data_IF_493114686112
#
_entry.id   IF_493114686112
#
_cell.length_a   1.000
_cell.length_b   1.000
_cell.length_c   1.000
_cell.angle_alpha   90.00
_cell.angle_beta   90.00
_cell.angle_gamma   90.00
#
_symmetry.space_group_name_H-M   'P 1'
#
loop_
_entity.id
_entity.type
_entity.pdbx_description
1 polymer ?
#
# COMPACT_ATOMS: atom_id res chain seq x y z
N UNK A 1 31.65 16.97 38.98
CA UNK A 1 32.71 18.02 39.36
C UNK A 1 33.63 17.63 39.23
N UNK A 2 34.07 18.32 37.94
CA UNK A 2 35.74 18.14 38.11
C UNK A 2 36.97 18.71 38.82
N UNK A 3 37.88 17.94 39.68
CA UNK A 3 38.46 18.63 40.51
C UNK A 3 38.84 19.67 40.31
N UNK A 4 39.66 20.61 39.63
CA UNK A 4 39.52 21.68 39.27
C UNK A 4 38.68 22.75 39.35
N UNK A 5 37.25 22.55 39.35
CA UNK A 5 36.13 24.26 39.39
C UNK A 5 35.99 23.68 41.27
N UNK A 6 36.09 22.61 41.54
CA UNK A 6 35.69 22.31 43.13
C UNK A 6 37.29 23.36 44.02
N UNK A 7 38.86 23.04 43.19
CA UNK A 7 39.36 23.82 43.53
C UNK A 7 39.54 25.58 43.59
N UNK A 8 38.83 25.79 42.24
CA UNK A 8 39.05 27.05 42.28
C UNK A 8 37.91 27.90 42.77
N UNK A 9 36.77 27.42 42.88
CA UNK A 9 35.76 27.43 44.26
C UNK A 9 35.94 27.68 45.90
N UNK A 10 36.79 27.03 45.99
CA UNK A 10 37.59 26.77 47.47
C UNK A 10 38.78 27.87 47.74
N UNK A 11 39.84 28.19 46.70
CA UNK A 11 40.04 29.04 46.43
C UNK A 11 39.61 30.81 46.06
N UNK A 12 38.45 30.34 45.68
CA UNK A 12 37.37 32.10 45.88
C UNK A 12 36.93 32.30 46.95
N UNK A 13 36.32 31.08 47.74
CA UNK A 13 35.92 31.42 49.01
C UNK A 13 37.07 31.73 50.27
N UNK A 14 38.46 30.83 49.85
CA UNK A 14 39.34 30.91 50.94
C UNK A 14 39.87 32.47 50.78
N UNK A 15 40.29 33.07 49.69
CA UNK A 15 40.23 33.99 49.30
C UNK A 15 39.69 35.25 49.84
N UNK A 16 38.61 35.06 49.49
CA UNK A 16 37.50 36.13 50.13
C UNK A 16 37.39 35.87 51.72
N UNK A 17 37.73 35.32 52.51
CA UNK A 17 37.55 35.03 53.70
C UNK A 17 38.96 35.61 54.66
N UNK A 18 40.12 35.31 53.59
CA UNK A 18 41.50 36.03 53.78
C UNK A 18 41.63 37.49 53.36
N UNK A 19 40.53 38.11 52.39
CA UNK A 19 41.03 39.48 52.17
C UNK A 19 39.28 40.24 53.46
N UNK A 20 38.54 39.23 53.75
CA UNK A 20 37.48 40.30 55.12
C UNK A 20 38.90 40.39 56.13
N UNK A 21 39.47 39.06 56.48
CA UNK A 21 40.28 39.20 57.49
C UNK A 21 41.05 40.31 57.67
N UNK A 22 41.88 40.27 56.53
CA UNK A 22 42.58 41.29 56.06
C UNK A 22 42.16 42.52 56.28
N UNK A 23 40.83 43.01 55.78
CA UNK A 23 39.58 44.10 56.23
C UNK A 23 39.92 44.64 57.36
N UNK A 24 39.40 43.57 58.45
CA UNK A 24 39.24 43.58 59.68
C UNK A 24 40.66 44.20 60.01
N UNK A 25 42.27 43.69 60.08
CA UNK A 25 43.26 44.25 60.63
C UNK A 25 43.71 45.70 60.21
N UNK A 26 43.59 45.82 58.60
CA UNK A 26 43.50 47.58 58.16
C UNK A 26 42.73 48.65 58.73
N UNK A 27 41.68 48.03 59.20
CA UNK A 27 40.78 49.16 59.79
C UNK A 27 41.24 49.63 61.09
N UNK A 28 42.50 49.00 61.77
CA UNK A 28 42.91 49.75 62.59
C UNK A 28 44.19 51.19 61.82
N UNK A 29 44.26 51.17 60.95
CA UNK A 29 44.86 52.06 60.44
C UNK A 29 44.03 53.17 59.75
N UNK A 30 44.30 54.45 59.92
CA UNK A 30 43.29 55.99 59.47
C UNK A 30 42.68 56.27 57.92
N UNK A 31 43.23 54.90 57.19
CA UNK A 31 42.70 55.18 55.55
C UNK A 31 41.21 54.19 55.30
N UNK A 32 40.65 54.76 56.55
CA UNK A 32 39.25 54.10 56.61
C UNK A 32 38.32 54.17 54.75
N UNK A 33 38.26 54.98 54.48
CA UNK A 33 37.09 55.36 53.13
C UNK A 33 37.42 54.43 52.07
N UNK A 34 38.85 54.37 51.50
CA UNK A 34 39.49 53.88 50.49
C UNK A 34 39.33 52.61 50.78
N UNK A 35 39.92 52.09 51.66
CA UNK A 35 39.69 50.61 51.93
C UNK A 35 37.96 50.05 51.86
N UNK A 36 37.49 50.55 52.50
CA UNK A 36 35.88 50.16 52.63
C UNK A 36 35.20 50.10 51.10
N UNK A 37 36.01 51.30 50.35
CA UNK A 37 35.27 51.64 48.93
C UNK A 37 35.89 50.15 47.98
N UNK A 38 36.93 49.93 47.88
CA UNK A 38 37.48 49.14 47.57
C UNK A 38 37.10 47.48 47.59
N UNK A 39 37.14 47.79 49.13
CA UNK A 39 36.54 45.85 50.05
C UNK A 39 34.76 45.65 49.19
N UNK A 40 34.08 46.96 49.74
CA UNK A 40 32.56 46.63 49.08
C UNK A 40 32.35 46.50 47.57
N UNK A 41 33.29 47.27 46.81
CA UNK A 41 33.38 46.96 44.94
C UNK A 41 33.86 45.59 44.61
N UNK A 42 34.87 45.14 45.50
CA UNK A 42 35.97 43.96 45.07
C UNK A 42 34.51 42.81 45.53
N UNK A 43 33.99 42.92 46.77
CA UNK A 43 32.98 41.80 47.22
C UNK A 43 31.93 42.05 46.06
N UNK A 44 31.05 42.78 45.71
CA UNK A 44 29.72 42.80 44.78
C UNK A 44 30.64 42.54 43.72
N UNK A 45 31.37 42.79 43.39
CA UNK A 45 31.88 41.78 42.18
C UNK A 45 32.47 40.41 42.11
N UNK A 46 32.66 40.12 43.04
CA UNK A 46 32.86 38.29 43.32
C UNK A 46 31.41 38.06 43.28
N UNK A 47 30.65 38.44 44.00
CA UNK A 47 29.08 38.21 44.27
C UNK A 47 28.85 37.55 42.80
N UNK A 48 28.56 38.89 42.12
CA UNK A 48 27.98 39.20 40.50
C UNK A 48 28.47 38.15 40.29
N UNK A 49 30.25 38.22 40.16
CA UNK A 49 30.55 36.99 38.96
C UNK A 49 30.05 35.36 39.14
N UNK A 50 29.96 34.89 40.67
CA UNK A 50 29.13 33.60 41.37
C UNK A 50 27.89 33.28 41.15
N UNK A 51 27.21 34.63 40.86
CA UNK A 51 25.74 34.42 40.64
C UNK A 51 25.51 34.49 39.12
N UNK A 52 26.14 35.35 37.88
CA UNK A 52 26.95 34.98 36.62
C UNK A 52 26.94 33.41 36.19
N UNK A 53 28.06 32.80 36.94
CA UNK A 53 28.35 31.88 36.68
C UNK A 53 27.60 30.23 36.92
N UNK A 54 26.72 30.47 38.13
CA UNK A 54 25.21 29.54 38.21
C UNK A 54 24.47 30.05 37.29
N UNK A 55 23.96 31.10 36.76
CA UNK A 55 22.62 31.50 35.75
C UNK A 55 23.29 30.92 34.91
N UNK A 56 24.27 31.09 33.80
CA UNK A 56 24.97 30.37 32.72
C UNK A 56 24.92 29.05 32.87
N UNK A 57 25.15 28.25 34.02
CA UNK A 57 25.14 27.15 33.91
C UNK A 57 24.54 26.52 34.16
N UNK A 58 23.15 26.73 34.68
CA UNK A 58 21.90 26.58 34.94
C UNK A 58 21.08 26.58 33.64
N UNK A 59 21.46 27.64 32.76
CA UNK A 59 20.67 27.64 31.42
C UNK A 59 21.34 26.98 30.48
N UNK A 60 22.99 27.00 30.76
CA UNK A 60 23.48 25.60 29.64
C UNK A 60 22.99 23.95 29.88
N UNK A 61 23.12 23.78 30.99
CA UNK A 61 22.40 22.35 31.26
C UNK A 61 20.89 22.71 31.09
N UNK A 62 20.09 23.59 31.10
CA UNK A 62 18.45 22.94 30.66
C UNK A 62 18.65 23.20 29.12
N UNK A 63 19.47 24.07 28.59
CA UNK A 63 19.30 23.71 27.20
C UNK A 63 19.76 22.44 26.76
N UNK A 64 21.22 22.18 27.49
CA UNK A 64 21.62 20.64 26.42
C UNK A 64 20.58 19.45 27.16
N UNK A 65 20.05 19.66 28.11
CA UNK A 65 18.64 18.58 28.29
C UNK A 65 17.69 19.03 27.65
N UNK A 66 16.84 19.91 27.27
CA UNK A 66 16.42 20.58 26.13
C UNK A 66 16.75 19.80 24.76
N UNK A 67 17.82 20.10 24.02
CA UNK A 67 18.20 19.39 23.27
C UNK A 67 18.25 18.03 23.18
N UNK A 68 19.23 17.27 24.20
CA UNK A 68 18.83 15.64 24.30
C UNK A 68 17.96 15.46 24.34
N UNK A 69 16.53 15.99 25.01
CA UNK A 69 15.41 15.46 24.76
C UNK A 69 14.62 15.94 23.56
N UNK A 70 14.82 16.79 22.83
CA UNK A 70 14.48 16.71 21.49
C UNK A 70 14.79 15.86 20.81
N UNK A 71 16.46 15.51 20.57
CA UNK A 71 17.00 14.34 19.75
C UNK A 71 16.53 13.19 20.31
N UNK A 72 16.49 12.77 21.34
CA UNK A 72 15.52 11.37 21.92
C UNK A 72 14.22 11.46 21.36
N UNK A 73 13.45 12.60 21.36
CA UNK A 73 12.41 12.71 20.67
C UNK A 73 12.10 12.04 19.69
N UNK A 74 12.79 12.99 18.27
CA UNK A 74 13.45 12.71 17.08
C UNK A 74 14.05 11.02 16.75
N UNK A 75 14.69 10.32 17.77
CA UNK A 75 14.97 9.19 17.37
C UNK A 75 14.01 7.74 17.75
N UNK A 76 13.35 8.53 18.89
CA UNK A 76 12.36 7.81 19.09
C UNK A 76 10.86 7.92 18.17
N UNK A 77 10.59 8.77 17.46
CA UNK A 77 9.85 8.90 16.71
C UNK A 77 10.43 8.13 15.21
N UNK A 78 11.51 8.26 14.33
CA UNK A 78 12.23 7.61 13.77
C UNK A 78 12.13 5.68 14.01
N UNK A 79 12.27 5.65 15.19
CA UNK A 79 11.86 4.34 15.28
C UNK A 79 11.09 4.08 15.50
N UNK A 80 9.72 4.73 15.56
CA UNK A 80 8.34 4.30 15.86
C UNK A 80 7.62 4.01 13.99
N UNK A 81 8.51 5.38 13.46
CA UNK A 81 7.91 5.51 11.76
C UNK A 81 8.89 4.13 11.45
N UNK A 82 9.87 3.77 11.52
CA UNK A 82 10.46 2.16 10.64
C UNK A 82 9.19 1.47 10.92
N UNK A 83 8.88 1.18 12.55
CA UNK A 83 8.17 -0.38 12.88
C UNK A 83 7.17 -0.22 12.33
N UNK A 84 6.20 0.95 12.25
CA UNK A 84 5.05 1.44 11.27
C UNK A 84 4.94 1.01 9.90
N UNK A 85 6.07 1.88 9.39
CA UNK A 85 6.08 1.27 8.42
C UNK A 85 6.55 -0.33 7.77
N UNK A 86 6.85 -0.82 8.62
CA UNK A 86 6.40 -2.35 8.53
C UNK A 86 5.60 -3.35 9.11
N UNK A 87 5.04 -2.52 9.66
CA UNK A 87 3.92 -2.93 10.21
C UNK A 87 2.79 -2.79 8.22
N UNK A 88 3.24 -1.42 8.07
CA UNK A 88 2.06 -1.48 6.92
C UNK A 88 1.59 -2.14 5.56
N UNK A 89 3.06 -3.50 5.85
CA UNK A 89 3.25 -3.67 4.36
C UNK A 89 2.73 -5.17 4.87
N UNK A 90 2.16 -5.43 5.97
CA UNK A 90 1.19 -6.95 6.48
C UNK A 90 0.28 -6.53 6.57
N UNK A 91 -0.47 -5.19 6.75
CA UNK A 91 -1.45 -4.57 6.49
C UNK A 91 -1.93 -4.53 5.15
N UNK A 92 -1.14 -4.19 4.02
CA UNK A 92 -1.54 -4.08 2.54
C UNK A 92 -1.58 -5.34 1.90
N UNK A 93 -0.98 -5.92 2.37
CA UNK A 93 -0.70 -7.54 1.87
C UNK A 93 -2.11 -8.41 2.50
N UNK A 94 -2.13 -8.04 3.10
CA UNK A 94 -3.54 -9.23 4.03
C UNK A 94 -3.14 -10.33 4.96
N UNK A 95 -1.85 -10.09 4.98
CA UNK A 95 -0.96 -11.44 4.89
C UNK A 95 0.31 -11.07 5.98
N UNK A 96 0.70 -11.99 6.80
CA UNK A 96 2.04 -11.78 7.06
C UNK A 96 2.73 -12.97 7.33
N UNK A 97 4.31 -12.78 6.54
CA UNK A 97 5.23 -14.05 6.26
C UNK A 97 5.58 -14.14 7.88
N UNK A 98 6.90 -15.23 7.47
CA UNK A 98 7.55 -15.54 8.82
C UNK A 98 8.69 -14.36 8.79
N UNK A 99 8.88 -13.80 8.02
CA UNK A 99 10.34 -12.92 7.36
C UNK A 99 9.40 -11.56 7.50
N UNK A 100 8.25 -11.25 7.54
CA UNK A 100 7.92 -10.03 8.01
C UNK A 100 7.92 -9.59 9.87
N UNK A 101 7.05 -10.85 10.57
CA UNK A 101 7.36 -11.27 12.17
C UNK A 101 8.91 -11.18 12.67
N UNK A 102 9.62 -12.12 11.39
CA UNK A 102 11.25 -11.95 12.10
C UNK A 102 11.71 -10.33 12.08
N UNK A 103 11.38 -9.68 10.93
CA UNK A 103 12.00 -8.12 11.11
C UNK A 103 11.46 -7.52 12.00
N UNK A 104 10.09 -7.94 12.14
CA UNK A 104 9.38 -6.85 13.27
C UNK A 104 9.94 -6.81 14.46
N UNK A 105 9.82 -8.37 15.39
CA UNK A 105 10.77 -8.75 16.43
C UNK A 105 12.33 -7.90 16.16
N UNK A 106 13.16 -7.85 15.01
CA UNK A 106 14.37 -7.35 15.54
C UNK A 106 14.34 -5.84 15.34
N UNK A 107 13.08 -5.11 14.80
CA UNK A 107 13.22 -3.72 14.90
C UNK A 107 12.59 -3.36 16.21
N UNK A 108 11.95 -4.20 17.34
CA UNK A 108 11.42 -3.92 18.31
C UNK A 108 12.59 -4.26 19.60
N UNK A 109 13.46 -5.52 19.40
CA UNK A 109 14.69 -5.92 20.37
C UNK A 109 15.95 -4.70 19.55
N UNK A 110 16.05 -4.32 18.52
CA UNK A 110 17.08 -3.21 18.49
C UNK A 110 16.73 -1.84 18.63
N UNK A 111 15.43 -1.55 18.54
CA UNK A 111 15.26 0.10 18.29
C UNK A 111 13.93 0.58 19.38
N UNK A 112 12.97 -0.18 19.89
CA UNK A 112 11.71 0.11 20.03
C UNK A 112 11.84 -0.20 21.66
N UNK A 113 13.12 -1.37 22.00
CA UNK A 113 13.38 -1.36 23.48
C UNK A 113 13.88 -0.23 24.22
N UNK A 114 15.03 0.59 23.33
CA UNK A 114 15.59 1.89 23.39
C UNK A 114 15.02 2.50 24.29
N UNK A 115 13.86 3.14 23.31
CA UNK A 115 13.23 4.46 23.40
C UNK A 115 11.78 4.86 23.71
N UNK A 116 10.84 3.31 24.05
CA UNK A 116 10.19 2.77 24.71
C UNK A 116 9.93 2.61 26.04
N UNK A 117 8.64 2.81 26.72
CA UNK A 117 8.70 2.57 28.37
C UNK A 117 8.41 0.64 28.15
N UNK A 118 8.66 0.40 29.20
CA UNK A 118 8.52 -1.20 29.51
C UNK A 118 7.37 -1.76 29.13
N UNK A 119 6.02 -0.93 29.84
CA UNK A 119 5.04 -1.26 29.80
C UNK A 119 4.20 -1.36 28.16
N UNK A 120 4.64 -0.13 27.19
CA UNK A 120 4.36 -0.37 26.07
C UNK A 120 5.28 -1.31 25.54
N UNK A 121 6.67 -1.24 25.27
CA UNK A 121 7.13 -2.87 24.79
C UNK A 121 6.75 -3.82 25.02
N UNK A 122 6.64 -4.25 26.47
CA UNK A 122 5.22 -5.59 26.88
C UNK A 122 3.42 -5.52 25.84
N UNK A 123 3.15 -4.99 25.92
CA UNK A 123 2.18 -4.25 24.63
C UNK A 123 2.03 -4.47 23.52
N UNK A 124 3.28 -4.52 22.80
CA UNK A 124 3.42 -4.62 21.38
C UNK A 124 4.10 -6.16 21.48
N UNK A 125 4.81 -6.22 22.11
CA UNK A 125 5.16 -8.18 22.06
C UNK A 125 4.02 -8.68 22.19
N UNK A 126 3.09 -8.43 22.74
CA UNK A 126 1.99 -9.62 22.99
C UNK A 126 1.43 -9.03 22.28
N UNK A 127 0.56 -8.48 21.12
CA UNK A 127 0.23 -7.81 19.86
C UNK A 127 0.91 -8.69 18.80
N UNK A 128 2.39 -8.33 18.53
CA UNK A 128 2.92 -9.49 17.75
C UNK A 128 2.57 -10.70 17.95
N UNK A 129 3.31 -10.98 19.13
CA UNK A 129 2.60 -12.71 19.70
C UNK A 129 1.25 -12.58 19.20
N UNK A 130 0.19 -12.26 19.01
CA UNK A 130 -0.99 -12.64 18.49
C UNK A 130 -1.03 -12.74 17.20
N UNK A 131 -0.41 -11.82 16.31
CA UNK A 131 -0.30 -11.73 15.12
C UNK A 131 0.57 -13.14 14.17
N UNK A 132 1.45 -13.69 15.39
CA UNK A 132 2.01 -14.78 15.03
C UNK A 132 1.08 -16.38 14.67
N UNK A 133 -0.43 -16.24 15.13
CA UNK A 133 -1.06 -17.27 14.45
C UNK A 133 -1.63 -17.07 13.35
N UNK A 134 -1.80 -15.73 12.64
CA UNK A 134 -1.78 -15.86 11.22
C UNK A 134 -0.46 -15.87 10.15
N UNK A 135 0.32 -16.44 10.94
CA UNK A 135 1.85 -16.32 10.10
C UNK A 135 1.90 -17.72 9.21
N UNK A 136 1.75 -17.06 8.08
CA UNK A 136 2.20 -18.14 7.08
C UNK A 136 0.79 -19.13 6.60
N UNK A 137 -0.18 -18.57 6.73
CA UNK A 137 -1.49 -19.36 6.74
C UNK A 137 -2.00 -18.46 5.26
N UNK A 138 -2.22 -19.55 4.11
CA UNK A 138 -2.72 -19.47 3.11
C UNK A 138 -3.65 -18.91 2.57
N UNK A 139 -5.00 -19.71 3.62
CA UNK A 139 -6.05 -19.29 3.89
C UNK A 139 -6.67 -18.53 4.90
N UNK A 140 -6.68 -17.55 5.19
CA UNK A 140 -7.35 -16.67 6.67
C UNK A 140 -8.58 -16.39 5.66
N UNK A 141 -9.69 -16.73 7.02
CA UNK A 141 -10.74 -16.10 6.71
C UNK A 141 -11.14 -14.32 6.69
N UNK A 142 -11.96 -14.03 6.10
CA UNK A 142 -12.38 -12.42 6.26
C UNK A 142 -11.89 -11.63 7.93
N UNK A 143 -13.00 -12.85 8.51
CA UNK A 143 -13.01 -12.38 10.03
C UNK A 143 -11.21 -12.13 10.76
N UNK A 144 -10.60 -13.34 10.23
CA UNK A 144 -8.84 -13.72 11.16
C UNK A 144 -8.26 -12.10 9.93
N UNK A 145 -8.24 -11.56 8.90
CA UNK A 145 -7.53 -10.57 8.22
C UNK A 145 -8.20 -9.35 9.04
N UNK A 146 -9.67 -9.39 9.47
CA UNK A 146 -9.90 -8.19 10.69
C UNK A 146 -9.66 -8.11 12.10
N UNK A 147 -8.63 -9.33 12.57
CA UNK A 147 -8.64 -9.25 13.72
C UNK A 147 -6.60 -9.15 13.44
N UNK A 148 -6.41 -9.52 11.99
CA UNK A 148 -4.74 -9.46 12.59
C UNK A 148 -5.31 -7.71 12.10
N UNK A 149 -5.47 -7.26 11.27
CA UNK A 149 -5.84 -5.86 10.98
C UNK A 149 -5.92 -4.92 12.23
N UNK A 150 -7.08 -5.37 13.14
CA UNK A 150 -6.92 -4.53 14.50
C UNK A 150 -6.14 -4.69 15.51
N UNK A 151 -4.82 -5.37 15.46
CA UNK A 151 -3.73 -5.81 16.24
C UNK A 151 -2.43 -4.91 15.51
N UNK A 152 -2.85 -4.82 14.33
CA UNK A 152 -1.89 -3.47 13.77
C UNK A 152 -2.14 -2.38 14.18
N UNK A 153 -3.17 -1.64 13.95
CA UNK A 153 -4.06 -0.85 14.95
C UNK A 153 -3.72 -0.52 16.38
N UNK A 154 -4.10 -1.60 16.86
CA UNK A 154 -3.91 -1.44 18.77
C UNK A 154 -2.50 -1.33 18.77
N UNK A 155 -0.86 -1.93 18.18
CA UNK A 155 0.21 -1.49 18.08
C UNK A 155 0.25 -0.09 17.93
N UNK A 156 -0.27 0.61 16.49
CA UNK A 156 -0.06 1.93 16.18
C UNK A 156 -0.52 3.00 17.01
N UNK A 157 -2.12 2.71 17.88
CA UNK A 157 -2.58 3.28 18.90
C UNK A 157 -1.50 3.31 20.40
N UNK A 158 -1.43 2.44 20.92
CA UNK A 158 0.17 2.13 21.76
C UNK A 158 1.31 3.13 21.52
N UNK A 159 1.63 2.87 20.31
CA UNK A 159 2.65 3.81 20.18
C UNK A 159 2.67 5.60 19.84
N UNK A 160 1.34 5.88 19.36
CA UNK A 160 0.87 7.04 19.25
C UNK A 160 0.63 7.58 20.48
N UNK A 161 -0.11 7.00 21.18
CA UNK A 161 -0.60 7.16 22.85
C UNK A 161 1.35 7.62 23.78
N UNK A 162 2.20 6.72 23.26
CA UNK A 162 3.27 7.36 23.84
C UNK A 162 3.95 8.23 23.52
N UNK A 163 3.88 8.73 22.84
CA UNK A 163 4.61 10.17 21.61
C UNK A 163 3.89 11.28 21.99
N UNK A 164 2.71 11.10 22.32
CA UNK A 164 1.89 12.18 22.93
C UNK A 164 1.58 13.35 22.20
N UNK A 165 1.23 13.14 20.77
CA UNK A 165 1.70 14.17 19.79
C UNK A 165 -0.16 14.42 18.93
N UNK A 166 -0.89 14.31 20.53
CA UNK A 166 -2.06 15.20 19.98
C UNK A 166 -3.19 14.12 19.13
N UNK A 167 -2.58 13.05 18.42
CA UNK A 167 -3.76 12.40 17.05
C UNK A 167 -3.93 11.15 17.61
N UNK A 168 -5.47 10.79 18.36
CA UNK A 168 -6.32 9.61 19.26
C UNK A 168 -6.75 8.68 17.72
N UNK A 169 -6.36 8.10 17.70
CA UNK A 169 -6.64 6.78 16.46
C UNK A 169 -7.84 6.42 16.84
N UNK A 170 -9.26 7.47 17.51
CA UNK A 170 -10.54 6.73 18.03
C UNK A 170 -11.05 5.77 17.32
N UNK A 171 -12.08 5.18 18.11
CA UNK A 171 -12.62 4.03 17.13
C UNK A 171 -13.45 4.50 15.84
N UNK A 172 -14.32 5.70 15.78
CA UNK A 172 -14.38 6.01 15.07
C UNK A 172 -13.51 6.51 13.24
N UNK A 173 -12.15 7.17 13.25
CA UNK A 173 -11.60 6.85 12.80
C UNK A 173 -11.01 5.57 12.00
N UNK A 174 -10.97 4.48 12.78
CA UNK A 174 -10.94 3.23 12.12
C UNK A 174 -12.17 2.43 11.58
N UNK A 175 -13.55 2.71 12.02
CA UNK A 175 -14.57 2.37 11.02
C UNK A 175 -14.58 3.31 9.86
N UNK A 176 -13.97 4.60 9.97
CA UNK A 176 -14.37 5.22 8.37
C UNK A 176 -13.00 4.43 7.53
N UNK A 177 -11.77 4.33 8.14
CA UNK A 177 -10.92 3.53 6.81
C UNK A 177 -11.34 2.47 7.05
N UNK A 178 -11.74 1.46 7.30
CA UNK A 178 -12.79 0.11 7.32
C UNK A 178 -13.66 0.34 6.07
N UNK A 179 -14.75 1.10 6.49
CA UNK A 179 -15.58 1.90 5.58
C UNK A 179 -14.90 2.07 3.89
N UNK A 180 -13.68 2.54 4.01
CA UNK A 180 -13.12 3.48 2.88
C UNK A 180 -12.75 2.21 1.91
N UNK A 181 -11.95 1.59 2.80
CA UNK A 181 -10.75 0.17 2.63
C UNK A 181 -12.24 -0.83 1.69
N UNK A 182 -13.11 -1.02 2.34
CA UNK A 182 -14.44 -2.11 1.96
C UNK A 182 -15.16 -1.23 0.93
N UNK A 183 -15.00 -0.52 -0.01
CA UNK A 183 -15.61 0.31 -0.75
C UNK A 183 -14.30 0.06 -2.01
N UNK A 184 -13.44 0.55 -1.49
CA UNK A 184 -12.02 0.75 -2.86
C UNK A 184 -11.57 -0.39 -2.81
N UNK A 185 -10.83 -1.14 -1.95
CA UNK A 185 -10.01 -2.58 -2.34
C UNK A 185 -10.46 -3.59 -3.60
N UNK A 186 -12.22 -4.09 -3.47
CA UNK A 186 -12.55 -4.58 -4.55
C UNK A 186 -12.72 -4.24 -5.53
N UNK A 187 -12.99 -2.93 -5.86
CA UNK A 187 -12.42 -1.97 -7.04
C UNK A 187 -10.96 -2.50 -7.97
N UNK A 188 -10.12 -2.19 -6.65
CA UNK A 188 -8.57 -1.79 -7.55
C UNK A 188 -8.47 -3.85 -7.71
N UNK A 189 -9.04 -4.75 -6.79
CA UNK A 189 -9.03 -5.96 -7.07
C UNK A 189 -9.53 -6.65 -8.43
N UNK A 190 -10.20 -5.86 -9.06
CA UNK A 190 -11.36 -6.29 -9.93
C UNK A 190 -10.27 -5.47 -11.31
N UNK A 191 -9.91 -4.12 -11.38
CA UNK A 191 -9.14 -3.12 -11.82
C UNK A 191 -7.68 -4.61 -12.39
N UNK A 192 -7.41 -4.82 -11.52
CA UNK A 192 -5.94 -5.89 -11.79
C UNK A 192 -6.64 -6.77 -12.07
N UNK A 193 -7.34 -7.55 -11.69
CA UNK A 193 -8.03 -8.37 -12.98
C UNK A 193 -8.14 -8.56 -14.36
N UNK A 194 -8.64 -7.75 -14.27
CA UNK A 194 -8.74 -7.08 -15.74
C UNK A 194 -7.91 -6.54 -16.50
N UNK A 195 -6.82 -5.87 -16.06
CA UNK A 195 -5.40 -5.97 -16.80
C UNK A 195 -5.01 -7.77 -16.66
N UNK A 196 -4.95 -8.17 -15.91
CA UNK A 196 -4.34 -9.85 -16.21
C UNK A 196 -5.38 -10.20 -16.58
N UNK A 197 -6.55 -10.54 -17.22
CA UNK A 197 -7.60 -11.52 -18.02
C UNK A 197 -6.84 -11.93 -19.24
N UNK A 198 -6.56 -11.31 -20.38
CA UNK A 198 -6.13 -11.32 -21.38
C UNK A 198 -4.77 -12.49 -21.37
N UNK A 199 -3.82 -12.01 -20.22
CA UNK A 199 -2.21 -13.12 -20.17
C UNK A 199 -3.46 -14.77 -19.39
N UNK A 200 -4.24 -14.51 -18.49
CA UNK A 200 -4.88 -15.52 -18.01
C UNK A 200 -5.58 -16.69 -18.98
N UNK A 201 -6.19 -15.66 -19.72
CA UNK A 201 -7.39 -16.55 -20.71
C UNK A 201 -6.43 -17.00 -21.66
N UNK A 202 -5.43 -16.78 -22.23
CA UNK A 202 -4.61 -16.95 -23.23
C UNK A 202 -4.10 -18.47 -22.85
N UNK A 203 -3.19 -18.54 -21.56
CA UNK A 203 -2.85 -19.20 -21.08
C UNK A 203 -4.09 -21.07 -21.14
N UNK A 204 -4.80 -20.86 -20.45
CA UNK A 204 -5.53 -21.52 -20.75
C UNK A 204 -6.86 -22.00 -21.82
N UNK A 205 -7.10 -21.03 -22.80
CA UNK A 205 -7.37 -21.44 -24.18
C UNK A 205 -6.71 -22.16 -24.96
N UNK A 206 -5.58 -21.87 -25.14
CA UNK A 206 -4.06 -22.17 -26.37
C UNK A 206 -3.71 -23.97 -26.06
N UNK A 207 -4.69 -24.37 -24.82
CA UNK A 207 -4.17 -25.91 -24.82
C UNK A 207 -5.50 -26.32 -25.38
N UNK A 208 -6.55 -25.84 -25.91
CA UNK A 208 -7.54 -26.47 -26.63
C UNK A 208 -7.90 -25.99 -28.12
N UNK A 209 -7.53 -24.60 -28.27
CA UNK A 209 -8.12 -23.78 -29.63
C UNK A 209 -6.82 -22.82 -29.79
N UNK A 210 -5.75 -23.19 -30.80
CA UNK A 210 -4.66 -22.63 -31.64
C UNK A 210 -5.23 -20.99 -31.59
N UNK A 211 -4.23 -20.30 -30.94
CA UNK A 211 -4.77 -18.93 -31.09
C UNK A 211 -3.26 -17.67 -30.87
N UNK A 212 -3.54 -17.10 -31.09
CA UNK A 212 -2.57 -15.56 -31.19
C UNK A 212 -2.51 -14.98 -30.30
N UNK A 213 -3.21 -13.68 -30.13
CA UNK A 213 -3.15 -12.82 -28.96
C UNK A 213 -4.43 -12.74 -27.83
N UNK A 214 -4.54 -12.29 -26.89
CA UNK A 214 -5.87 -11.97 -26.04
C UNK A 214 -6.00 -10.80 -25.78
N UNK A 215 -6.34 -9.37 -26.49
CA UNK A 215 -6.20 -8.27 -25.70
C UNK A 215 -7.82 -7.96 -26.08
N UNK A 216 -8.15 -6.58 -25.34
CA UNK A 216 -9.57 -5.46 -25.04
C UNK A 216 -9.29 -4.85 -26.88
N UNK A 217 -10.43 -5.22 -27.59
CA UNK A 217 -10.83 -4.01 -29.05
C UNK A 217 -11.88 -2.67 -28.85
N UNK A 218 -11.92 -1.54 -29.07
CA UNK A 218 -13.47 -1.36 -29.35
C UNK A 218 -13.88 -1.68 -30.59
N UNK A 219 -15.13 -1.84 -30.75
CA UNK A 219 -15.42 -2.51 -32.04
C UNK A 219 -16.78 -1.94 -32.55
N UNK A 220 -17.50 -1.65 -31.32
CA UNK A 220 -18.63 -1.05 -31.37
C UNK A 220 -18.27 1.13 -30.37
N UNK A 221 -18.68 1.94 -31.20
CA UNK A 221 -18.66 2.87 -30.42
C UNK A 221 -18.77 3.34 -28.59
N UNK A 222 -17.55 3.38 -28.20
CA UNK A 222 -17.65 3.74 -26.79
C UNK A 222 -17.65 2.04 -26.15
N UNK A 223 -18.23 1.22 -27.20
CA UNK A 223 -17.93 -0.53 -26.58
C UNK A 223 -16.58 -1.76 -26.81
N UNK A 224 -16.27 -1.47 -25.70
CA UNK A 224 -14.97 -2.83 -25.54
C UNK A 224 -15.30 -3.98 -25.45
N UNK A 225 -14.26 -5.00 -26.13
CA UNK A 225 -14.97 -6.53 -25.95
C UNK A 225 -13.26 -7.16 -25.81
N UNK A 226 -13.78 -8.48 -25.46
CA UNK A 226 -12.84 -9.21 -25.30
C UNK A 226 -12.14 -9.84 -26.78
N UNK A 227 -11.15 -10.09 -27.08
CA UNK A 227 -11.20 -10.48 -28.19
C UNK A 227 -9.86 -11.14 -28.46
N UNK A 228 -10.17 -12.56 -28.74
CA UNK A 228 -8.92 -13.88 -28.87
C UNK A 228 -8.55 -14.10 -30.33
N UNK A 229 -7.55 -14.03 -31.04
CA UNK A 229 -7.10 -13.91 -32.12
C UNK A 229 -6.51 -15.32 -32.87
N UNK A 230 -7.32 -15.79 -34.21
CA UNK A 230 -7.33 -17.22 -34.10
C UNK A 230 -6.31 -17.68 -34.74
N UNK A 231 -4.93 -17.98 -34.52
CA UNK A 231 -3.76 -18.07 -35.05
C UNK A 231 -3.61 -17.96 -36.58
N UNK A 232 -2.59 -17.61 -36.81
CA UNK A 232 -2.69 -17.38 -38.88
C UNK A 232 -3.98 -17.13 -39.11
N UNK A 233 -4.54 -16.34 -38.46
CA UNK A 233 -5.82 -15.62 -39.48
C UNK A 233 -6.10 -14.17 -38.83
N UNK A 234 -6.75 -13.57 -39.56
CA UNK A 234 -7.38 -12.43 -39.21
C UNK A 234 -8.17 -11.82 -38.17
N UNK A 235 -9.08 -13.36 -38.19
CA UNK A 235 -10.29 -13.51 -37.11
C UNK A 235 -10.00 -13.28 -36.07
N UNK A 236 -10.60 -12.49 -35.35
CA UNK A 236 -11.09 -12.68 -34.24
C UNK A 236 -12.50 -13.45 -33.31
N UNK A 237 -12.22 -14.32 -32.32
CA UNK A 237 -13.41 -14.32 -31.09
C UNK A 237 -13.58 -13.03 -30.53
N UNK A 238 -14.80 -12.38 -30.49
CA UNK A 238 -15.22 -11.26 -30.22
C UNK A 238 -15.81 -11.40 -28.33
N UNK A 239 -15.65 -11.00 -27.51
CA UNK A 239 -17.03 -11.48 -26.78
C UNK A 239 -16.76 -10.37 -25.77
N UNK A 240 -18.44 -9.62 -25.84
CA UNK A 240 -18.50 -8.03 -25.38
C UNK A 240 -19.94 -7.99 -25.46
N UNK A 241 -20.16 -6.31 -24.70
CA UNK A 241 -19.38 -5.79 -24.54
C UNK A 241 -18.57 -5.77 -22.87
N UNK A 242 -17.76 -6.09 -22.66
CA UNK A 242 -17.36 -6.27 -21.02
C UNK A 242 -17.38 -5.12 -20.30
N UNK A 243 -18.17 -4.14 -20.86
CA UNK A 243 -18.42 -3.02 -19.75
C UNK A 243 -20.13 -2.60 -20.38
N UNK A 244 -20.50 -3.16 -19.54
CA UNK A 244 -22.09 -2.86 -19.61
C UNK A 244 -22.55 -1.36 -20.14
N UNK A 245 -23.52 -0.81 -20.98
CA UNK A 245 -24.17 -0.09 -20.54
C UNK A 245 -25.55 -0.31 -20.59
N UNK A 246 -26.46 0.77 -20.01
CA UNK A 246 -27.91 -0.13 -19.20
C UNK A 246 -29.16 -0.90 -20.41
N UNK A 247 -28.40 -0.85 -21.43
CA UNK A 247 -29.52 -1.45 -22.61
C UNK A 247 -28.33 -2.31 -23.33
N UNK A 248 -27.52 -2.82 -23.58
CA UNK A 248 -26.03 -3.66 -24.26
C UNK A 248 -26.30 -5.01 -23.86
N UNK A 249 -27.11 -6.26 -24.83
CA UNK A 249 -27.12 -7.27 -24.88
C UNK A 249 -25.23 -7.74 -25.05
N UNK A 250 -24.40 -8.87 -24.26
CA UNK A 250 -23.41 -9.06 -24.34
C UNK A 250 -23.66 -10.03 -25.82
N UNK A 251 -22.75 -10.60 -26.88
CA UNK A 251 -22.64 -11.32 -27.80
C UNK A 251 -21.30 -11.82 -27.79
N UNK A 252 -21.41 -13.02 -28.46
CA UNK A 252 -20.34 -13.70 -28.83
C UNK A 252 -20.28 -13.89 -30.43
N UNK A 253 -19.06 -13.40 -31.03
CA UNK A 253 -19.20 -13.56 -32.44
C UNK A 253 -17.98 -13.47 -33.19
N UNK A 254 -17.57 -14.49 -34.10
CA UNK A 254 -16.62 -14.40 -34.76
C UNK A 254 -16.62 -12.86 -35.56
N UNK A 255 -15.63 -11.84 -35.47
CA UNK A 255 -14.98 -10.77 -35.96
C UNK A 255 -13.88 -10.88 -36.63
N UNK A 256 -14.26 -9.72 -37.94
CA UNK A 256 -12.70 -9.84 -39.24
C UNK A 256 -13.28 -8.32 -39.63
N UNK A 257 -11.96 -7.80 -39.67
CA UNK A 257 -12.17 -6.02 -40.83
C UNK A 257 -12.32 -6.51 -42.04
N UNK A 258 -13.08 -6.13 -43.10
CA UNK A 258 -13.95 -6.82 -44.04
C UNK A 258 -13.24 -5.73 -45.05
N UNK A 259 -12.87 -4.96 -44.53
CA UNK A 259 -11.93 -3.63 -45.58
C UNK A 259 -10.54 -3.84 -45.76
N UNK A 260 -10.01 -5.02 -44.65
CA UNK A 260 -8.43 -5.04 -45.13
C UNK A 260 -8.88 -6.75 -45.63
N UNK A 261 -9.57 -7.40 -45.53
CA UNK A 261 -9.90 -8.50 -45.97
C UNK A 261 -11.01 -8.94 -46.52
N UNK A 262 -11.33 -8.23 -47.54
CA UNK A 262 -12.58 -8.89 -48.07
C UNK A 262 -12.88 -10.10 -48.98
N UNK A 263 -11.93 -11.13 -48.87
CA UNK A 263 -12.20 -12.51 -49.34
C UNK A 263 -13.17 -13.44 -48.45
N UNK A 264 -13.37 -12.78 -47.00
CA UNK A 264 -14.33 -13.31 -46.05
C UNK A 264 -16.04 -12.58 -46.32
N UNK A 265 -16.32 -11.53 -46.91
CA UNK A 265 -17.01 -10.43 -47.88
C UNK A 265 -18.50 -11.46 -47.63
N UNK A 266 -18.10 -13.10 -48.31
CA UNK A 266 -19.39 -13.79 -48.60
C UNK A 266 -20.10 -14.56 -47.30
N UNK A 267 -19.34 -14.28 -46.11
CA UNK A 267 -19.44 -15.02 -44.57
C UNK A 267 -20.11 -13.80 -43.96
N UNK A 268 -20.46 -12.43 -44.25
CA UNK A 268 -20.77 -11.47 -43.24
C UNK A 268 -22.20 -11.22 -43.37
N UNK A 269 -22.05 -10.96 -41.88
CA UNK A 269 -23.60 -10.62 -41.10
C UNK A 269 -24.04 -9.43 -41.95
N UNK A 270 -24.82 -9.40 -43.28
CA UNK A 270 -25.55 -8.16 -43.93
C UNK A 270 -26.45 -7.97 -43.13
N UNK A 271 -27.13 -8.35 -42.09
CA UNK A 271 -29.11 -8.07 -41.62
C UNK A 271 -29.15 -6.82 -40.65
N UNK A 272 -27.32 -6.57 -40.40
CA UNK A 272 -27.65 -5.09 -38.97
C UNK A 272 -26.60 -4.31 -39.15
N UNK A 273 -26.51 -3.38 -40.00
CA UNK A 273 -25.48 -2.06 -39.53
C UNK A 273 -24.39 -1.89 -38.59
N UNK A 274 -24.20 -1.75 -37.82
CA UNK A 274 -23.10 -1.80 -37.08
C UNK A 274 -21.97 -3.11 -36.83
N UNK A 275 -23.45 -4.37 -36.88
CA UNK A 275 -22.34 -5.65 -37.27
C UNK A 275 -22.08 -5.73 -38.25
N UNK A 276 -21.47 -5.25 -39.37
CA UNK A 276 -20.58 -5.21 -41.00
C UNK A 276 -19.80 -6.21 -40.75
N UNK A 277 -18.94 -5.89 -39.41
CA UNK A 277 -17.86 -6.77 -39.81
C UNK A 277 -17.68 -8.07 -38.65
N UNK A 278 -19.01 -8.53 -38.10
CA UNK A 278 -19.06 -9.77 -37.76
C UNK A 278 -19.17 -10.96 -38.75
N UNK A 279 -19.13 -12.14 -38.67
CA UNK A 279 -19.74 -13.12 -39.60
C UNK A 279 -20.96 -13.71 -39.22
N UNK A 280 -21.88 -14.22 -40.02
CA UNK A 280 -22.60 -14.86 -39.66
C UNK A 280 -22.99 -15.39 -38.77
N UNK A 281 -24.51 -15.32 -37.76
CA UNK A 281 -24.46 -16.80 -36.74
C UNK A 281 -24.00 -16.43 -35.49
N UNK A 282 -23.93 -15.04 -35.22
CA UNK A 282 -23.66 -14.03 -33.07
C UNK A 282 -24.16 -15.05 -32.67
N UNK A 283 -23.85 -15.33 -31.34
CA UNK A 283 -24.48 -16.09 -29.92
C UNK A 283 -24.91 -14.98 -29.41
N UNK A 284 -26.13 -15.06 -28.28
CA UNK A 284 -26.35 -14.68 -27.15
C UNK A 284 -26.51 -16.16 -26.31
N UNK A 285 -25.58 -16.53 -25.32
CA UNK A 285 -25.09 -17.52 -24.61
C UNK A 285 -26.19 -17.07 -23.31
N UNK A 286 -26.90 -18.12 -22.89
CA UNK A 286 -27.19 -17.54 -21.15
C UNK A 286 -26.34 -17.48 -20.35
N UNK A 287 -25.34 -18.29 -20.41
CA UNK A 287 -24.07 -18.13 -19.05
C UNK A 287 -23.95 -16.36 -19.34
N UNK A 288 -23.68 -15.57 -20.04
CA UNK A 288 -23.66 -14.25 -20.13
C UNK A 288 -24.25 -13.61 -18.86
N UNK A 289 -25.13 -13.83 -18.27
CA UNK A 289 -25.76 -12.95 -17.65
C UNK A 289 -25.00 -13.34 -15.75
N UNK A 290 -23.65 -14.34 -16.33
CA UNK A 290 -22.93 -14.64 -15.16
C UNK A 290 -21.70 -14.24 -15.65
N UNK A 291 -20.98 -13.67 -16.56
CA UNK A 291 -20.19 -12.80 -16.87
C UNK A 291 -19.99 -11.17 -15.65
N UNK A 292 -18.78 -10.99 -15.98
CA UNK A 292 -18.36 -9.82 -14.82
C UNK A 292 -18.72 -8.43 -15.84
N UNK A 293 -19.27 -8.02 -15.71
CA UNK A 293 -19.54 -6.33 -15.72
C UNK A 293 -18.36 -5.01 -15.01
N UNK A 294 -17.33 -4.97 -15.90
CA UNK A 294 -16.48 -4.48 -15.07
C UNK A 294 -16.44 -2.93 -14.58
N UNK A 295 -17.71 -2.28 -15.17
CA UNK A 295 -17.92 -1.02 -14.91
C UNK A 295 -18.75 -1.08 -13.47
N UNK A 296 -19.87 -2.41 -13.20
CA UNK A 296 -21.23 -2.40 -12.10
C UNK A 296 -20.53 -3.52 -11.24
N UNK A 297 -19.38 -3.47 -10.21
CA UNK A 297 -18.83 -4.41 -9.63
C UNK A 297 -19.75 -4.56 -8.33
N UNK A 298 -20.55 -6.38 -8.58
CA UNK A 298 -20.85 -6.83 -7.67
C UNK A 298 -20.25 -7.35 -6.44
N UNK A 299 -20.91 -7.73 -5.32
CA UNK A 299 -20.07 -8.51 -4.09
C UNK A 299 -19.73 -10.01 -4.73
N UNK A 300 -20.61 -10.63 -5.73
CA UNK A 300 -20.62 -12.07 -6.42
C UNK A 300 -19.62 -12.01 -6.92
N UNK A 301 -19.45 -10.92 -8.19
CA UNK A 301 -18.18 -11.07 -9.40
C UNK A 301 -16.85 -10.86 -8.05
N UNK A 302 -16.75 -10.29 -7.41
CA UNK A 302 -15.34 -9.74 -6.53
C UNK A 302 -15.30 -11.39 -5.73
N UNK A 303 -16.11 -12.09 -5.58
CA UNK A 303 -16.15 -13.33 -4.78
C UNK A 303 -15.22 -14.48 -5.75
N UNK A 304 -16.59 -14.46 -6.73
CA UNK A 304 -16.00 -15.62 -8.31
C UNK A 304 -14.31 -14.88 -8.81
N UNK A 305 -13.99 -13.53 -8.62
CA UNK A 305 -12.64 -13.46 -9.09
C UNK A 305 -11.60 -14.04 -7.95
N UNK A 306 -11.78 -14.34 -6.99
CA UNK A 306 -10.94 -14.89 -6.09
C UNK A 306 -10.83 -16.59 -5.51
N UNK A 307 -11.73 -17.12 -6.22
CA UNK A 307 -11.76 -18.71 -6.40
C UNK A 307 -11.41 -18.87 -7.40
N UNK A 308 -10.61 -19.34 -7.68
CA UNK A 308 -10.04 -19.60 -9.48
C UNK A 308 -10.29 -21.34 -9.39
N UNK A 309 -10.89 -21.74 -8.59
CA UNK A 309 -10.87 -23.55 -8.32
C UNK A 309 -12.66 -23.59 -8.79
N UNK A 310 -12.98 -22.62 -8.74
CA UNK A 310 -14.67 -22.58 -8.87
C UNK A 310 -14.86 -22.62 -10.37
N UNK A 311 -15.99 -23.61 -10.96
CA UNK A 311 -16.53 -23.25 -12.21
C UNK A 311 -17.26 -22.03 -12.53
N UNK A 312 -17.58 -20.92 -11.52
CA UNK A 312 -18.06 -19.92 -11.47
C UNK A 312 -17.07 -18.65 -12.27
N UNK A 313 -15.88 -19.43 -11.61
CA UNK A 313 -14.90 -18.42 -12.40
C UNK A 313 -14.51 -17.36 -13.37
N UNK A 314 -14.38 -16.31 -13.85
CA UNK A 314 -15.03 -15.68 -14.85
C UNK A 314 -13.77 -16.02 -16.23
N UNK A 315 -12.23 -16.84 -15.51
CA UNK A 315 -11.61 -17.07 -16.47
C UNK A 315 -11.98 -18.13 -17.04
N UNK A 316 -12.62 -19.58 -16.54
CA UNK A 316 -13.34 -20.18 -16.80
C UNK A 316 -14.71 -20.66 -17.93
N UNK A 317 -15.35 -19.69 -16.98
CA UNK A 317 -16.71 -18.76 -17.82
C UNK A 317 -16.40 -18.33 -19.67
N UNK A 318 -15.34 -17.61 -19.22
CA UNK A 318 -14.93 -17.05 -20.95
C UNK A 318 -14.60 -18.45 -22.01
N UNK A 319 -13.26 -19.27 -20.89
CA UNK A 319 -12.43 -20.67 -21.20
C UNK A 319 -13.58 -21.67 -22.02
N UNK A 320 -14.66 -21.71 -21.66
CA UNK A 320 -15.92 -22.68 -22.05
C UNK A 320 -16.60 -22.05 -22.66
N UNK A 321 -16.98 -20.77 -23.13
CA UNK A 321 -17.87 -20.21 -23.77
C UNK A 321 -17.09 -20.48 -24.73
N UNK A 322 -15.51 -19.85 -24.99
CA UNK A 322 -14.42 -19.66 -26.45
C UNK A 322 -14.61 -21.10 -26.82
N UNK A 323 -14.47 -22.17 -26.09
CA UNK A 323 -14.35 -23.16 -26.29
C UNK A 323 -15.64 -23.92 -27.07
N UNK A 324 -17.12 -23.99 -26.57
CA UNK A 324 -18.13 -24.27 -27.81
C UNK A 324 -18.57 -23.47 -28.32
N UNK A 325 -18.05 -22.41 -28.56
CA UNK A 325 -18.39 -20.98 -29.51
C UNK A 325 -17.77 -21.76 -31.01
N UNK A 326 -16.53 -21.73 -30.77
CA UNK A 326 -15.32 -22.52 -31.93
C UNK A 326 -15.62 -23.87 -32.19
N UNK A 327 -16.02 -24.46 -31.21
CA UNK A 327 -16.44 -26.16 -32.03
C UNK A 327 -18.03 -26.11 -32.39
N UNK A 328 -19.08 -25.45 -32.42
CA UNK A 328 -19.98 -26.13 -32.55
C UNK A 328 -20.53 -24.79 -33.23
N UNK A 329 -19.78 -23.68 -33.74
CA UNK A 329 -20.38 -22.64 -34.11
C UNK A 329 -19.91 -22.92 -36.14
N UNK A 330 -20.83 -22.64 -36.51
CA UNK A 330 -21.16 -22.60 -38.31
C UNK A 330 -22.01 -21.96 -38.94
N UNK A 331 -21.93 -21.54 -40.39
CA UNK A 331 -22.80 -20.93 -41.36
C UNK A 331 -22.23 -21.55 -42.45
N UNK A 332 -23.51 -22.03 -43.10
CA UNK A 332 -23.65 -22.61 -44.36
C UNK A 332 -23.09 -24.16 -44.37
N UNK A 333 -23.06 -24.64 -43.21
CA UNK A 333 -22.23 -26.39 -43.16
C UNK A 333 -21.20 -26.18 -42.82
N UNK A 334 -20.52 -24.75 -42.67
CA UNK A 334 -19.14 -25.01 -42.73
C UNK A 334 -18.59 -24.13 -41.36
N UNK A 335 -17.49 -25.21 -40.55
CA UNK A 335 -16.75 -24.17 -39.38
C UNK A 335 -15.64 -23.38 -39.61
N UNK A 336 -15.51 -22.75 -38.63
CA UNK A 336 -14.41 -21.07 -38.81
C UNK A 336 -12.82 -21.77 -39.52
N UNK A 337 -12.96 -22.90 -39.18
CA UNK A 337 -11.39 -23.48 -39.76
C UNK A 337 -11.86 -23.64 -41.35
N UNK A 338 -12.68 -23.82 -41.64
CA UNK A 338 -12.94 -24.47 -43.11
C UNK A 338 -13.25 -22.94 -44.16
N UNK A 339 -13.90 -21.99 -43.46
CA UNK A 339 -14.28 -20.66 -43.69
C UNK A 339 -12.90 -20.23 -44.05
N UNK A 340 -11.78 -20.03 -42.79
CA UNK A 340 -10.41 -19.49 -43.36
C UNK A 340 -9.49 -20.06 -44.31
N UNK A 341 -9.93 -21.53 -44.55
CA UNK A 341 -8.93 -22.29 -45.32
C UNK A 341 -9.13 -21.68 -46.91
N UNK A 342 -10.99 -21.59 -47.03
CA UNK A 342 -11.49 -21.25 -48.57
C UNK A 342 -11.00 -19.50 -48.55
N UNK A 343 -10.87 -18.72 -47.52
CA UNK A 343 -10.54 -17.40 -47.77
C UNK A 343 -9.12 -17.36 -48.14
N UNK A 344 -8.10 -17.78 -47.51
CA UNK A 344 -6.50 -18.06 -47.76
C UNK A 344 -6.36 -18.51 -49.15
N UNK A 345 -6.91 -19.74 -49.48
CA UNK A 345 -7.23 -20.36 -51.24
C UNK A 345 -7.07 -19.23 -52.10
N UNK A 346 -8.36 -18.38 -51.59
CA UNK A 346 -8.22 -17.43 -52.89
C UNK A 346 -7.42 -16.07 -52.81
N UNK A 347 -7.09 -15.95 -52.11
CA UNK A 347 -5.35 -14.97 -51.77
C UNK A 347 -4.38 -15.31 -52.56
N UNK A 348 -4.10 -16.76 -52.43
CA UNK A 348 -3.32 -17.10 -53.10
C UNK A 348 -3.02 -17.64 -54.66
N UNK A 349 -4.42 -17.76 -54.71
CA UNK A 349 -4.44 -18.12 -56.56
C UNK A 349 -4.97 -16.45 -57.11
N UNK A 350 -4.80 -15.61 -56.64
CA UNK A 350 -4.77 -13.91 -57.07
C UNK A 350 -3.78 -13.13 -56.98
N UNK A 351 -2.82 -13.84 -56.18
CA UNK A 351 -1.13 -13.34 -56.48
C UNK A 351 -0.67 -14.13 -57.65
#
# INVERSE_FOLDING_TARGET
MKKQTLFSLIAVFAGSALFVYLYQYMKMFEGKDLIAAISGTFLQAVITAVITYFLLTGQSAAEEVKERNVEVFKQKNEAYKSFIDELWKAWNDKNISYSEISNLLSIVSQKIILYSNKITTEKILFSLSTLTKYVGHENLTDADKDKMQDEIINIVKILTKELDLGGDINTESIKSIKIIENTILPLLDVKEFKIKLPSLLKEKVDKSIPIGQVFYKTIEEGLEYLCVEIEKSPILIAIGPVSKQRSSFTLIGFYVEYYQNPEYWDYRDASKGWRKDFLAGWWRDPLYDKMIDFNNVDKDSISRIKNEKSDDNPINQFTMLIEKYYSEWKVNDKNILEIINICTKKINTQK
#
